data_IF_682893844746
#
_entry.id   IF_682893844746
#
_cell.length_a   1.000
_cell.length_b   1.000
_cell.length_c   1.000
_cell.angle_alpha   90.00
_cell.angle_beta   90.00
_cell.angle_gamma   90.00
#
_symmetry.space_group_name_H-M   'P 1'
#
loop_
_entity.id
_entity.type
_entity.pdbx_description
1 polymer ?
#
# COMPACT_ATOMS: atom_id res chain seq x y z
N UNK A 1 -64.58 16.35 8.55
CA UNK A 1 -63.77 15.60 8.35
C UNK A 1 -62.27 16.58 7.80
N UNK A 2 -61.19 16.53 8.67
CA UNK A 2 -59.96 17.31 8.53
C UNK A 2 -59.11 15.71 7.74
N UNK A 3 -58.37 15.80 6.52
CA UNK A 3 -57.48 15.14 6.28
C UNK A 3 -56.34 15.70 6.71
N UNK A 4 -55.48 14.33 7.34
CA UNK A 4 -54.22 14.77 7.98
C UNK A 4 -52.96 14.64 6.72
N UNK A 5 -52.60 15.33 6.55
CA UNK A 5 -51.23 14.80 5.48
C UNK A 5 -50.12 14.33 6.49
N UNK A 6 -49.64 13.36 6.70
CA UNK A 6 -48.53 12.65 7.06
C UNK A 6 -47.41 13.04 6.20
N UNK A 7 -46.31 14.70 6.37
CA UNK A 7 -44.91 14.42 5.61
C UNK A 7 -44.34 12.96 5.92
N UNK A 8 -43.79 12.22 5.31
CA UNK A 8 -42.52 11.31 5.82
C UNK A 8 -41.60 11.98 5.29
N UNK A 9 -40.65 12.51 5.56
CA UNK A 9 -39.02 13.18 5.40
C UNK A 9 -38.69 11.98 5.58
N UNK A 10 -38.32 11.31 4.40
CA UNK A 10 -37.21 10.76 4.27
C UNK A 10 -35.89 11.37 4.25
N UNK A 11 -34.56 11.21 5.35
CA UNK A 11 -33.67 11.16 5.44
C UNK A 11 -32.51 10.26 5.10
N UNK A 12 -32.21 10.72 3.38
CA UNK A 12 -31.14 9.93 2.79
C UNK A 12 -29.77 10.00 3.83
N UNK A 13 -29.57 9.15 5.44
CA UNK A 13 -28.46 9.26 5.48
C UNK A 13 -27.73 8.46 4.23
N UNK A 14 -26.92 8.97 3.89
CA UNK A 14 -25.54 9.27 2.69
C UNK A 14 -24.11 8.29 4.00
N UNK A 15 -24.76 6.96 4.57
CA UNK A 15 -23.45 6.71 5.19
C UNK A 15 -22.34 6.35 4.07
N UNK A 16 -21.34 7.70 4.11
CA UNK A 16 -19.98 7.63 3.71
C UNK A 16 -19.43 6.80 4.72
N UNK A 17 -18.79 5.76 4.62
CA UNK A 17 -18.20 5.10 5.03
C UNK A 17 -16.81 5.34 5.16
N UNK A 18 -16.71 6.04 6.23
CA UNK A 18 -15.21 6.58 6.51
C UNK A 18 -14.18 5.60 6.40
N UNK A 19 -13.44 5.01 5.90
CA UNK A 19 -12.50 4.14 6.17
C UNK A 19 -11.41 5.14 6.94
N UNK A 20 -11.53 3.65 8.31
CA UNK A 20 -10.59 4.39 9.35
C UNK A 20 -9.25 4.63 9.04
N UNK A 21 -8.41 5.63 8.94
CA UNK A 21 -6.99 6.32 8.68
C UNK A 21 -6.22 5.11 9.58
N UNK A 22 -5.63 4.43 9.04
CA UNK A 22 -4.76 3.31 10.15
C UNK A 22 -2.97 4.10 9.78
N UNK A 23 -2.70 4.71 8.53
CA UNK A 23 -1.69 5.13 8.52
C UNK A 23 -1.73 7.04 8.62
N UNK A 24 -0.94 7.61 9.25
CA UNK A 24 -0.85 9.22 9.59
C UNK A 24 -0.43 10.04 8.19
N UNK A 25 -0.56 10.62 7.54
CA UNK A 25 0.01 11.49 6.51
C UNK A 25 1.13 11.82 6.91
N UNK A 26 2.38 11.70 5.78
CA UNK A 26 3.38 12.83 5.90
C UNK A 26 3.31 14.11 6.31
N UNK A 27 4.25 14.58 7.09
CA UNK A 27 4.72 15.67 7.88
C UNK A 27 5.42 16.62 6.53
N UNK A 28 5.68 17.93 6.63
CA UNK A 28 6.71 18.61 6.29
C UNK A 28 8.06 18.41 6.83
N UNK A 29 8.83 18.39 5.87
CA UNK A 29 9.71 17.80 6.43
C UNK A 29 10.34 16.28 6.76
N UNK A 30 9.42 15.27 6.93
CA UNK A 30 10.14 14.20 6.77
C UNK A 30 10.53 13.32 5.71
N UNK A 31 10.91 12.19 6.21
CA UNK A 31 12.28 11.68 5.48
C UNK A 31 11.74 10.22 6.23
N UNK A 32 10.84 9.49 4.26
CA UNK A 32 9.88 8.80 4.49
C UNK A 32 11.19 7.72 3.71
N UNK A 33 11.35 6.29 4.89
CA UNK A 33 12.57 5.51 3.74
C UNK A 33 11.41 4.00 3.75
N UNK A 34 11.51 3.65 2.42
CA UNK A 34 10.79 2.17 2.53
C UNK A 34 11.75 1.41 2.40
N UNK A 35 11.65 0.52 2.82
CA UNK A 35 12.55 -0.98 3.48
C UNK A 35 11.55 -2.29 2.91
N UNK A 36 12.30 -2.52 2.60
CA UNK A 36 11.83 -3.36 1.47
C UNK A 36 12.86 -4.70 0.33
N UNK A 37 12.32 -5.57 -0.26
CA UNK A 37 13.12 -6.59 -1.08
C UNK A 37 12.75 -5.51 -2.65
N UNK A 38 12.97 -6.55 -3.72
CA UNK A 38 13.05 -6.39 -5.16
C UNK A 38 11.51 -5.41 -5.31
N UNK A 39 10.63 -5.60 -4.67
CA UNK A 39 9.17 -4.98 -4.94
C UNK A 39 9.56 -3.39 -4.48
N UNK A 40 9.99 -2.78 -3.54
CA UNK A 40 10.19 -1.73 -3.30
C UNK A 40 11.50 -1.35 -3.89
N UNK A 41 12.67 -2.26 -4.22
CA UNK A 41 13.69 -1.53 -5.08
C UNK A 41 13.61 -1.12 -6.35
N UNK A 42 12.54 -1.85 -7.16
CA UNK A 42 11.71 -1.19 -8.57
C UNK A 42 11.28 -0.07 -8.29
N UNK A 43 11.44 0.85 -7.24
CA UNK A 43 11.06 2.55 -7.22
C UNK A 43 9.61 2.50 -7.54
N UNK A 44 8.73 2.05 -7.79
CA UNK A 44 8.01 2.40 -8.55
C UNK A 44 6.51 3.11 -7.50
N UNK A 45 5.87 2.29 -6.51
CA UNK A 45 4.75 2.29 -5.55
C UNK A 45 5.06 3.76 -4.89
N UNK A 46 6.08 3.49 -4.31
CA UNK A 46 6.76 4.98 -3.16
C UNK A 46 7.03 6.06 -4.06
N UNK A 47 7.62 6.02 -5.66
CA UNK A 47 7.27 7.15 -6.00
C UNK A 47 6.22 7.49 -6.85
N UNK A 48 5.16 6.62 -6.92
CA UNK A 48 3.88 7.33 -6.90
C UNK A 48 3.32 7.97 -5.88
N UNK A 49 3.35 7.27 -4.77
CA UNK A 49 2.97 8.13 -3.48
C UNK A 49 3.78 9.69 -3.26
N UNK A 50 5.36 9.47 -3.61
CA UNK A 50 5.75 11.04 -3.71
C UNK A 50 5.18 11.95 -4.32
N UNK A 51 4.88 11.28 -6.16
CA UNK A 51 4.41 12.43 -6.65
C UNK A 51 3.12 12.60 -6.50
N UNK A 52 2.12 12.23 -6.03
CA UNK A 52 0.91 12.98 -4.94
C UNK A 52 1.40 13.57 -4.26
N UNK A 53 2.34 13.40 -3.26
CA UNK A 53 2.34 14.25 -2.30
C UNK A 53 3.03 15.45 -2.72
N UNK A 54 4.22 15.44 -4.17
CA UNK A 54 5.08 16.94 -4.59
C UNK A 54 3.41 17.60 -5.30
N UNK A 55 2.40 17.09 -5.76
CA UNK A 55 1.19 17.48 -6.56
C UNK A 55 0.36 18.17 -5.87
N UNK A 56 0.12 17.14 -4.70
CA UNK A 56 -1.19 17.98 -4.17
C UNK A 56 -0.98 18.72 -3.24
N UNK A 57 0.32 18.94 -2.28
CA UNK A 57 0.78 19.52 -1.16
C UNK A 57 2.81 20.25 -1.57
N UNK A 58 2.19 20.81 -2.89
CA UNK A 58 3.71 21.23 -3.33
C UNK A 58 4.16 22.43 -2.12
N UNK A 59 3.51 22.67 -1.28
CA UNK A 59 4.58 23.80 -0.43
C UNK A 59 4.83 22.90 1.15
N UNK A 60 4.32 21.62 1.36
CA UNK A 60 5.13 20.89 2.27
C UNK A 60 6.06 19.97 1.54
N UNK A 61 7.47 20.12 1.65
CA UNK A 61 8.44 19.27 1.08
C UNK A 61 8.66 17.75 1.69
N UNK A 62 8.69 16.80 1.45
CA UNK A 62 8.73 15.54 1.95
C UNK A 62 10.37 14.78 1.06
N UNK A 63 10.97 13.95 2.19
CA UNK A 63 11.91 13.16 1.53
C UNK A 63 11.76 11.68 1.24
N UNK A 64 11.36 10.90 -0.33
CA UNK A 64 11.10 9.58 0.29
C UNK A 64 12.69 8.94 -0.66
N UNK A 65 12.42 7.46 0.07
CA UNK A 65 14.21 7.27 -0.28
C UNK A 65 13.63 5.93 -0.55
N UNK A 66 14.55 5.13 -1.28
CA UNK A 66 14.50 3.70 -1.54
C UNK A 66 15.27 2.68 -0.37
N UNK A 67 14.93 2.26 0.54
CA UNK A 67 15.66 1.55 0.91
C UNK A 67 15.62 0.01 0.88
N UNK A 68 15.10 -0.51 -0.38
CA UNK A 68 14.89 -1.97 -1.01
C UNK A 68 16.37 -2.30 -1.62
N UNK A 69 15.80 -3.78 -1.37
CA UNK A 69 17.16 -4.61 -2.33
C UNK A 69 16.78 -6.08 -2.92
N UNK A 70 16.78 -6.22 -3.94
CA UNK A 70 16.42 -7.39 -4.63
C UNK A 70 16.83 -8.66 -4.02
N UNK A 71 16.03 -10.13 -3.88
CA UNK A 71 16.21 -10.79 -3.18
C UNK A 71 15.80 -11.09 -1.47
N UNK A 72 16.08 -9.40 -0.83
CA UNK A 72 16.07 -9.53 0.69
C UNK A 72 15.07 -10.17 1.82
N UNK A 73 15.12 -10.78 2.55
CA UNK A 73 14.08 -11.62 3.57
C UNK A 73 14.36 -10.08 4.92
N UNK A 74 13.52 -10.54 5.87
CA UNK A 74 13.63 -10.13 7.33
C UNK A 74 15.26 -10.34 7.65
N UNK A 75 15.59 -11.23 7.85
CA UNK A 75 17.26 -11.87 7.67
C UNK A 75 18.10 -10.47 7.40
N UNK A 76 18.13 -10.49 6.07
CA UNK A 76 19.10 -9.46 5.37
C UNK A 76 18.97 -8.04 5.57
N UNK A 77 17.34 -7.76 5.87
CA UNK A 77 17.30 -6.90 5.70
C UNK A 77 17.76 -6.25 7.35
N UNK A 78 17.86 -7.15 8.07
CA UNK A 78 18.43 -7.05 9.67
C UNK A 78 19.47 -6.36 9.62
N UNK A 79 20.28 -7.05 8.72
CA UNK A 79 21.85 -7.30 8.60
C UNK A 79 22.67 -5.88 8.51
N UNK A 80 21.72 -5.07 7.02
CA UNK A 80 22.00 -3.81 6.77
C UNK A 80 20.99 -2.67 7.13
N UNK A 81 19.96 -2.58 8.48
CA UNK A 81 19.89 -1.64 8.69
C UNK A 81 20.78 -0.58 9.12
N UNK A 82 21.80 -0.57 9.69
CA UNK A 82 22.39 0.76 10.11
C UNK A 82 23.59 1.56 9.20
N UNK A 83 23.81 0.33 8.38
CA UNK A 83 24.90 1.25 7.13
C UNK A 83 23.40 1.97 5.94
N UNK A 84 22.54 1.47 5.94
CA UNK A 84 21.95 1.84 4.55
C UNK A 84 20.13 2.46 4.98
N UNK A 85 19.96 2.15 6.03
CA UNK A 85 18.52 2.32 6.62
C UNK A 85 18.30 3.61 8.18
N UNK A 86 19.54 2.88 8.93
CA UNK A 86 19.49 4.48 9.54
C UNK A 86 20.40 5.61 9.42
N UNK A 87 21.74 5.25 8.52
CA UNK A 87 22.18 6.20 8.10
C UNK A 87 21.78 7.04 7.64
N UNK A 88 20.22 6.71 6.77
CA UNK A 88 19.47 7.87 6.14
C UNK A 88 18.15 8.50 7.20
N UNK A 89 18.72 8.33 8.38
CA UNK A 89 18.01 8.86 9.50
C UNK A 89 16.10 9.06 9.08
N UNK A 90 15.96 8.27 9.15
CA UNK A 90 14.51 7.93 8.81
C UNK A 90 13.53 8.72 10.48
N UNK A 91 12.42 9.67 9.72
CA UNK A 91 11.65 10.24 10.93
C UNK A 91 10.13 9.29 10.57
N UNK A 92 10.34 8.68 9.32
CA UNK A 92 9.29 7.35 9.04
C UNK A 92 9.96 6.28 8.02
N UNK A 93 9.39 5.17 8.62
CA UNK A 93 9.96 3.85 8.26
C UNK A 93 8.90 3.11 7.50
N UNK A 94 8.72 3.15 6.54
CA UNK A 94 8.11 1.95 6.21
C UNK A 94 8.61 0.46 5.96
N UNK A 95 8.49 -0.44 6.75
CA UNK A 95 8.71 -1.95 6.68
C UNK A 95 7.68 -2.68 5.63
N UNK A 96 8.23 -3.47 4.86
CA UNK A 96 7.54 -4.33 4.19
C UNK A 96 8.46 -5.63 4.03
N UNK A 97 8.09 -7.18 4.36
CA UNK A 97 8.74 -8.15 3.81
C UNK A 97 8.06 -9.19 3.65
N UNK A 98 8.44 -10.24 3.30
CA UNK A 98 7.52 -11.73 3.35
C UNK A 98 7.59 -12.46 2.07
N UNK A 99 7.99 -11.99 1.00
CA UNK A 99 8.17 -12.53 -0.45
C UNK A 99 8.78 -13.43 -0.59
N UNK A 100 10.03 -12.90 -0.33
CA UNK A 100 11.15 -13.24 0.17
C UNK A 100 11.12 -14.59 1.15
N UNK A 101 10.49 -14.04 2.01
CA UNK A 101 10.74 -14.89 3.63
C UNK A 101 9.73 -16.20 3.64
N UNK A 102 8.92 -15.78 2.71
CA UNK A 102 7.87 -17.27 2.28
C UNK A 102 8.33 -18.48 1.84
N UNK A 103 9.74 -18.39 0.84
CA UNK A 103 10.45 -19.22 0.08
C UNK A 103 9.84 -19.72 -0.75
N UNK A 104 10.04 -20.43 -1.81
CA UNK A 104 9.48 -20.67 -3.40
C UNK A 104 9.90 -21.99 -3.71
N UNK A 105 10.52 -22.55 -4.15
CA UNK A 105 10.19 -24.46 -5.31
C UNK A 105 9.79 -24.82 -4.06
N UNK A 106 9.94 -25.05 -3.17
CA UNK A 106 9.67 -26.33 -2.54
C UNK A 106 8.59 -26.78 -1.74
N UNK A 107 7.53 -25.58 -2.09
CA UNK A 107 6.35 -25.51 -2.56
C UNK A 107 5.66 -26.45 -3.66
N UNK A 108 6.75 -27.18 -4.38
CA UNK A 108 6.12 -27.82 -5.30
C UNK A 108 6.71 -29.08 -5.32
N UNK A 109 7.28 -29.51 -4.35
CA UNK A 109 7.57 -31.19 -3.52
C UNK A 109 6.01 -31.37 -2.86
N UNK A 110 6.58 -32.61 -1.81
CA UNK A 110 5.84 -33.14 -1.51
C UNK A 110 4.96 -32.39 -0.32
N UNK A 111 5.36 -31.80 0.63
CA UNK A 111 5.10 -31.33 1.70
C UNK A 111 5.17 -29.53 1.64
N UNK A 112 4.37 -28.86 0.30
CA UNK A 112 4.18 -27.67 0.50
C UNK A 112 3.64 -27.35 2.06
N UNK A 113 2.85 -27.42 2.94
CA UNK A 113 2.41 -27.00 4.15
C UNK A 113 3.34 -27.28 5.36
N UNK A 114 3.98 -28.28 5.45
CA UNK A 114 5.08 -28.37 6.44
C UNK A 114 5.93 -27.12 5.73
N UNK A 115 6.63 -27.35 4.80
CA UNK A 115 7.36 -25.86 4.42
C UNK A 115 7.13 -24.63 4.48
N UNK A 116 6.23 -24.02 4.23
CA UNK A 116 5.42 -23.02 4.34
C UNK A 116 5.74 -22.62 6.20
N UNK A 117 5.11 -23.40 7.22
CA UNK A 117 5.08 -23.45 8.35
C UNK A 117 7.14 -23.18 8.71
N UNK A 118 7.45 -23.78 8.33
CA UNK A 118 8.93 -23.36 8.66
C UNK A 118 9.50 -22.44 8.34
N UNK A 119 9.08 -22.08 6.93
CA UNK A 119 9.23 -20.65 6.37
C UNK A 119 8.77 -19.43 7.40
N UNK A 120 7.68 -19.76 7.92
CA UNK A 120 6.49 -18.98 8.69
C UNK A 120 7.64 -18.78 10.06
N UNK A 121 7.96 -19.93 10.17
CA UNK A 121 8.67 -19.66 11.58
C UNK A 121 10.32 -18.85 11.47
N UNK A 122 10.89 -19.15 10.30
CA UNK A 122 12.18 -18.42 10.57
C UNK A 122 12.01 -17.40 10.45
N UNK A 123 11.15 -16.54 9.40
CA UNK A 123 10.88 -15.28 9.26
C UNK A 123 10.37 -14.94 10.76
N UNK A 124 9.06 -14.94 11.18
CA UNK A 124 8.95 -14.38 12.54
C UNK A 124 10.38 -14.37 13.13
N UNK A 125 11.08 -15.27 13.68
CA UNK A 125 12.29 -14.78 14.21
C UNK A 125 13.46 -14.42 13.87
N UNK A 126 13.56 -14.02 12.37
CA UNK A 126 14.38 -13.53 11.68
C UNK A 126 13.52 -11.19 11.91
N UNK A 127 12.38 -11.92 11.92
CA UNK A 127 11.63 -10.24 12.19
C UNK A 127 11.45 -9.45 12.94
N UNK A 128 11.55 -10.74 14.93
CA UNK A 128 11.70 -10.42 15.93
C UNK A 128 13.24 -9.70 15.99
N UNK A 129 14.05 -9.78 15.14
CA UNK A 129 15.61 -9.16 15.95
C UNK A 129 15.59 -7.90 15.30
N UNK A 130 14.53 -7.40 13.76
CA UNK A 130 14.43 -6.14 13.38
C UNK A 130 13.72 -5.29 14.45
N UNK A 131 12.50 -5.83 14.91
CA UNK A 131 11.82 -5.32 15.71
C UNK A 131 12.15 -4.72 16.95
N UNK A 132 13.25 -5.11 17.40
CA UNK A 132 13.78 -4.78 18.55
C UNK A 132 14.78 -3.41 18.35
N UNK A 133 15.47 -3.41 17.13
CA UNK A 133 15.91 -2.27 16.88
C UNK A 133 15.15 -1.38 16.25
N UNK A 134 13.74 -1.38 15.74
CA UNK A 134 12.91 -0.48 15.68
C UNK A 134 12.30 0.36 17.22
N UNK A 135 12.40 -0.63 17.98
CA UNK A 135 12.31 -0.12 18.77
C UNK A 135 12.95 0.68 19.72
N UNK A 136 13.97 1.17 19.79
CA UNK A 136 15.53 1.46 19.96
C UNK A 136 15.31 3.02 19.09
N UNK A 137 14.11 3.02 18.13
CA UNK A 137 14.06 4.69 16.95
C UNK A 137 13.03 5.54 18.19
N UNK A 138 13.28 6.30 19.21
CA UNK A 138 12.25 6.96 19.69
C UNK A 138 11.53 8.06 18.87
N UNK A 139 12.22 8.58 17.85
CA UNK A 139 11.80 9.63 17.13
C UNK A 139 11.71 8.97 15.65
N UNK A 140 11.58 7.86 15.24
CA UNK A 140 11.30 7.51 13.83
C UNK A 140 9.35 6.99 14.25
N UNK A 141 8.81 7.38 13.52
CA UNK A 141 7.42 6.53 13.36
C UNK A 141 7.32 5.07 11.86
N UNK A 142 7.04 4.38 12.65
CA UNK A 142 7.32 3.12 11.99
C UNK A 142 5.89 2.38 11.33
N UNK A 143 6.16 2.06 10.25
CA UNK A 143 4.66 1.99 9.23
C UNK A 143 5.08 0.37 8.92
N UNK A 144 4.30 -0.63 9.21
CA UNK A 144 4.58 -1.73 9.10
C UNK A 144 3.09 -2.20 7.76
N UNK A 145 3.70 -2.51 6.61
CA UNK A 145 3.09 -2.36 5.47
C UNK A 145 3.30 -4.20 4.56
N UNK A 146 1.99 -4.68 4.95
CA UNK A 146 1.80 -6.02 4.31
C UNK A 146 2.07 -6.51 2.84
N UNK A 147 3.04 -7.14 2.68
CA UNK A 147 3.39 -7.18 1.12
C UNK A 147 2.61 -7.29 0.29
N UNK A 148 2.62 -7.25 -1.04
CA UNK A 148 1.53 -7.93 -1.85
C UNK A 148 1.86 -9.20 -2.11
N UNK A 149 0.58 -9.54 -2.59
CA UNK A 149 0.56 -10.99 -3.17
C UNK A 149 1.22 -12.10 -3.74
N UNK A 150 1.31 -13.23 -3.32
CA UNK A 150 1.67 -14.27 -4.49
C UNK A 150 0.57 -14.97 -5.12
N UNK A 151 -0.13 -14.52 -6.70
CA UNK A 151 -0.78 -14.27 -7.47
C UNK A 151 -0.76 -15.98 -7.81
N UNK A 152 -1.33 -17.13 -7.05
CA UNK A 152 -1.28 -18.37 -7.34
C UNK A 152 -2.17 -18.97 -8.17
N UNK A 153 -3.24 -18.03 -8.31
CA UNK A 153 -4.83 -18.06 -8.89
C UNK A 153 -4.43 -17.73 -10.74
N UNK A 154 -4.03 -16.87 -11.45
CA UNK A 154 -3.80 -16.49 -12.43
C UNK A 154 -3.51 -17.62 -13.13
N UNK A 155 -4.16 -17.79 -14.89
CA UNK A 155 -3.70 -18.39 -15.51
C UNK A 155 -2.46 -17.99 -16.48
N UNK A 156 -1.17 -18.78 -15.92
CA UNK A 156 -0.11 -18.06 -17.35
C UNK A 156 0.44 -19.55 -17.63
N UNK A 157 0.60 -19.14 -19.32
CA UNK A 157 1.12 -20.63 -20.00
C UNK A 157 2.53 -21.30 -19.47
N UNK A 158 3.25 -20.48 -18.86
CA UNK A 158 4.74 -20.74 -18.79
C UNK A 158 4.97 -21.07 -17.34
N UNK A 159 4.62 -20.77 -16.54
CA UNK A 159 4.70 -20.56 -15.07
C UNK A 159 3.15 -21.61 -13.91
N UNK A 160 3.99 -22.55 -13.13
CA UNK A 160 3.37 -23.16 -11.89
C UNK A 160 3.36 -22.84 -11.17
N UNK A 161 2.52 -22.53 -10.66
CA UNK A 161 2.34 -21.93 -9.08
C UNK A 161 2.69 -22.51 -8.14
N UNK A 162 3.55 -21.63 -7.31
CA UNK A 162 3.74 -21.92 -5.96
C UNK A 162 2.43 -21.95 -5.00
N UNK A 163 2.15 -23.97 -4.92
CA UNK A 163 0.71 -23.69 -4.09
C UNK A 163 0.70 -23.51 -2.80
N UNK A 164 -0.02 -22.92 -1.72
CA UNK A 164 -0.08 -22.27 -0.72
C UNK A 164 1.22 -21.24 -0.47
N UNK A 165 1.77 -20.81 -1.37
CA UNK A 165 2.71 -20.26 -0.80
C UNK A 165 2.15 -18.67 -0.66
N UNK A 166 1.02 -18.06 -0.82
CA UNK A 166 0.46 -16.82 -0.21
C UNK A 166 -0.71 -16.90 0.83
N UNK A 167 -0.84 -18.08 0.94
CA UNK A 167 -1.39 -18.90 2.70
C UNK A 167 -0.14 -17.97 3.17
N UNK A 168 1.00 -18.90 3.27
CA UNK A 168 2.66 -18.48 3.96
C UNK A 168 2.28 -16.98 4.18
N UNK A 169 2.51 -16.71 3.22
CA UNK A 169 2.82 -14.34 3.12
C UNK A 169 1.46 -14.05 3.88
N UNK A 170 -0.07 -14.27 3.70
CA UNK A 170 -1.07 -13.94 4.79
C UNK A 170 -0.83 -14.00 6.32
N UNK A 171 -0.16 -15.35 6.60
CA UNK A 171 -0.40 -15.78 8.22
C UNK A 171 0.95 -14.43 8.53
N UNK A 172 2.58 -13.97 7.66
CA UNK A 172 3.45 -12.99 7.73
C UNK A 172 2.49 -11.57 8.11
N UNK A 173 1.73 -11.21 6.88
CA UNK A 173 0.88 -10.01 7.07
C UNK A 173 0.11 -9.99 8.04
N UNK A 174 -0.37 -10.95 8.84
CA UNK A 174 -1.58 -11.05 9.98
C UNK A 174 -0.25 -11.02 11.31
N UNK A 175 0.96 -11.34 11.52
CA UNK A 175 1.81 -11.44 12.46
C UNK A 175 2.37 -9.81 12.27
N UNK A 176 2.47 -8.78 11.04
CA UNK A 176 2.68 -7.69 11.06
C UNK A 176 2.35 -6.78 11.64
N UNK A 177 0.77 -7.20 11.25
CA UNK A 177 -0.25 -6.16 11.84
C UNK A 177 -0.33 -6.48 13.33
N UNK A 178 -0.41 -7.52 13.80
CA UNK A 178 -0.49 -8.18 15.53
C UNK A 178 1.06 -7.60 16.38
N UNK A 179 1.93 -7.37 15.15
CA UNK A 179 3.44 -6.67 16.13
C UNK A 179 3.00 -4.93 15.86
N UNK A 180 2.33 -4.46 15.06
CA UNK A 180 2.70 -3.02 15.09
C UNK A 180 1.37 -2.80 16.05
N UNK A 181 0.05 -3.40 16.29
CA UNK A 181 -0.86 -3.14 17.62
C UNK A 181 0.12 -3.33 18.67
N UNK A 182 1.22 -4.40 18.58
CA UNK A 182 1.57 -4.19 20.16
C UNK A 182 2.47 -3.27 20.43
N UNK A 183 2.91 -2.63 19.55
CA UNK A 183 4.23 -1.54 19.48
C UNK A 183 3.41 -0.48 19.77
N UNK A 184 2.30 -0.23 19.27
CA UNK A 184 1.54 1.44 18.98
C UNK A 184 2.16 2.02 17.47
N UNK A 185 2.59 0.74 16.45
CA UNK A 185 2.98 1.05 15.29
C UNK A 185 1.48 1.60 14.47
N UNK A 186 2.07 2.03 13.18
CA UNK A 186 0.80 1.82 12.16
C UNK A 186 1.03 0.74 11.27
N UNK A 187 -0.05 0.25 10.63
CA UNK A 187 0.22 -0.69 9.87
C UNK A 187 -1.38 -0.34 8.51
N UNK A 188 -0.63 -1.04 7.78
CA UNK A 188 -1.71 -1.16 6.06
C UNK A 188 -1.43 -2.56 5.45
N UNK A 189 -2.65 -3.06 4.76
CA UNK A 189 -2.49 -3.98 4.26
C UNK A 189 -2.51 -3.89 2.58
N UNK A 190 -1.47 -4.60 2.21
CA UNK A 190 -1.05 -4.85 0.57
C UNK A 190 -2.18 -5.63 -0.20
N UNK A 191 -2.21 -7.01 0.86
CA UNK A 191 -1.67 -8.35 0.27
C UNK A 191 -3.57 -9.09 -0.07
N UNK A 192 -3.94 -8.67 1.05
CA UNK A 192 -5.83 -9.09 0.78
C UNK A 192 -6.57 -8.15 -0.41
N UNK A 193 -6.54 -6.94 -0.17
CA UNK A 193 -6.85 -5.88 -1.05
C UNK A 193 -6.41 -6.39 -2.46
N UNK A 194 -5.31 -6.41 -3.11
CA UNK A 194 -4.59 -6.76 -4.47
C UNK A 194 -5.40 -8.42 -4.36
N UNK A 195 -5.03 -9.25 -3.69
CA UNK A 195 -5.77 -10.61 -3.54
C UNK A 195 -7.26 -10.74 -4.51
N UNK A 196 -8.01 -9.78 -3.53
CA UNK A 196 -9.71 -9.64 -3.98
C UNK A 196 -9.71 -9.17 -5.56
N UNK A 197 -8.71 -7.70 -5.87
CA UNK A 197 -8.85 -7.14 -7.07
C UNK A 197 -8.27 -8.26 -7.88
N UNK A 198 -7.62 -9.47 -7.78
CA UNK A 198 -7.14 -10.24 -9.07
C UNK A 198 -8.10 -11.38 -9.13
N UNK A 199 -8.67 -11.90 -7.81
CA UNK A 199 -9.99 -13.11 -7.56
C UNK A 199 -10.93 -12.54 -8.86
N UNK A 200 -11.63 -10.74 -8.37
CA UNK A 200 -12.46 -10.46 -8.88
C UNK A 200 -12.27 -10.20 -10.22
N UNK A 201 -10.95 -9.88 -11.32
CA UNK A 201 -10.80 -9.65 -12.50
C UNK A 201 -10.62 -10.47 -13.27
N UNK A 202 -10.23 -11.97 -12.60
CA UNK A 202 -9.96 -13.42 -13.32
C UNK A 202 -11.42 -13.89 -13.43
N UNK A 203 -12.19 -13.46 -12.69
CA UNK A 203 -14.00 -14.31 -13.30
C UNK A 203 -13.79 -13.69 -15.14
N UNK A 204 -13.31 -12.50 -14.93
CA UNK A 204 -13.54 -12.14 -16.67
C UNK A 204 -12.58 -12.17 -17.87
N UNK A 205 -11.11 -12.28 -17.32
CA UNK A 205 -10.23 -12.80 -17.33
C UNK A 205 -9.03 -13.67 -16.89
N UNK A 206 -9.31 -14.72 -17.28
CA UNK A 206 -7.83 -15.99 -15.80
C UNK A 206 -6.33 -15.57 -15.70
N UNK A 207 -5.73 -14.77 -16.99
CA UNK A 207 -4.88 -14.32 -17.16
C UNK A 207 -4.22 -13.01 -16.67
N UNK A 208 -5.62 -12.18 -16.21
CA UNK A 208 -5.26 -10.90 -15.08
C UNK A 208 -4.54 -11.11 -13.97
N UNK A 209 -3.94 -10.39 -13.63
CA UNK A 209 -3.18 -10.67 -12.01
C UNK A 209 -2.19 -8.51 -12.06
N UNK A 210 -2.45 -8.56 -10.86
CA UNK A 210 -1.49 -6.84 -10.54
C UNK A 210 -0.04 -7.21 -9.90
N UNK A 211 0.54 -8.96 -10.33
CA UNK A 211 1.50 -9.52 -9.51
C UNK A 211 2.71 -9.38 -10.44
N UNK A 212 2.20 -9.63 -12.40
CA UNK A 212 3.40 -9.41 -13.43
C UNK A 212 3.53 -11.08 -13.82
N UNK A 213 4.01 -11.23 -14.27
CA UNK A 213 3.84 -12.32 -15.04
C UNK A 213 4.81 -13.57 -14.53
N UNK A 214 5.85 -13.34 -13.51
CA UNK A 214 6.26 -13.97 -12.61
C UNK A 214 5.06 -14.70 -11.25
N UNK A 215 3.81 -13.90 -11.21
CA UNK A 215 3.40 -14.20 -10.19
C UNK A 215 3.38 -13.29 -8.89
N UNK A 216 4.68 -12.33 -8.56
CA UNK A 216 5.81 -12.15 -7.53
C UNK A 216 5.75 -10.43 -7.57
N UNK A 217 6.09 -9.96 -8.91
CA UNK A 217 6.91 -8.60 -8.85
C UNK A 217 5.55 -7.63 -9.70
N UNK A 218 4.82 -6.94 -9.22
CA UNK A 218 3.66 -5.96 -9.55
C UNK A 218 4.39 -5.06 -10.75
N UNK A 219 3.90 -5.33 -12.11
CA UNK A 219 4.11 -4.21 -13.16
C UNK A 219 3.18 -3.06 -12.56
N UNK A 220 3.40 -1.97 -13.66
CA UNK A 220 3.18 -0.40 -13.16
C UNK A 220 1.71 -0.61 -12.64
N UNK A 221 0.55 -0.82 -12.99
CA UNK A 221 -0.49 -1.20 -13.01
C UNK A 221 -0.73 -1.85 -11.36
N UNK A 222 0.11 -2.85 -10.76
CA UNK A 222 0.00 -3.15 -9.09
C UNK A 222 0.45 -2.32 -8.67
N UNK A 223 1.56 -1.30 -8.96
CA UNK A 223 2.53 -0.55 -7.76
C UNK A 223 1.18 0.29 -8.23
N UNK A 224 0.72 0.90 -9.19
CA UNK A 224 -0.06 1.91 -8.95
C UNK A 224 -1.37 1.46 -7.79
N UNK A 225 -1.67 0.19 -7.49
CA UNK A 225 -2.86 -0.05 -6.87
C UNK A 225 -2.15 -0.14 -5.32
N UNK A 226 -0.96 -0.34 -5.28
CA UNK A 226 -0.32 -0.54 -3.93
C UNK A 226 0.13 0.83 -3.69
N UNK A 227 0.48 1.92 -4.40
CA UNK A 227 0.46 3.23 -3.94
C UNK A 227 -0.98 4.28 -3.71
N UNK A 228 -2.43 3.41 -4.15
CA UNK A 228 -3.15 3.66 -3.76
C UNK A 228 -4.14 3.38 -2.83
N UNK A 229 -3.74 1.89 -2.33
CA UNK A 229 -4.32 1.15 -1.12
C UNK A 229 -3.18 2.26 0.02
N UNK A 230 -1.96 2.66 0.09
CA UNK A 230 -1.50 3.19 0.64
C UNK A 230 -1.66 4.29 1.15
N UNK A 231 -2.10 5.22 0.14
CA UNK A 231 -2.60 6.63 0.14
C UNK A 231 -4.27 6.72 0.64
N UNK A 232 -5.02 5.65 0.60
CA UNK A 232 -6.34 5.09 1.08
C UNK A 232 -6.27 5.02 2.79
N UNK A 233 -5.17 3.97 3.35
CA UNK A 233 -4.83 4.13 4.39
C UNK A 233 -4.39 5.49 4.94
N UNK A 234 -4.04 6.34 4.21
CA UNK A 234 -3.61 7.65 5.04
C UNK A 234 -4.98 8.91 5.10
N UNK A 235 -6.00 8.59 4.28
CA UNK A 235 -7.24 8.96 4.30
C UNK A 235 -7.63 9.74 3.23
N UNK A 236 -7.23 9.84 1.76
CA UNK A 236 -6.92 10.38 1.03
C UNK A 236 -7.64 10.04 0.07
N UNK A 237 -8.23 8.85 -0.16
CA UNK A 237 -9.17 8.33 -0.83
C UNK A 237 -11.04 9.32 -0.79
N UNK A 238 -11.40 9.40 -2.04
CA UNK A 238 -12.58 10.37 -2.31
C UNK A 238 -12.42 11.66 -1.76
N UNK A 239 -11.40 12.49 -1.43
CA UNK A 239 -11.39 13.75 -1.24
C UNK A 239 -11.44 14.52 -2.33
N UNK A 240 -11.89 15.56 -2.65
CA UNK A 240 -12.20 16.38 -3.69
C UNK A 240 -10.89 17.10 -3.90
N UNK A 241 -10.41 16.78 -5.41
CA UNK A 241 -8.98 17.46 -5.62
C UNK A 241 -9.30 19.12 -6.24
N UNK A 242 -10.37 19.51 -6.92
CA UNK A 242 -10.49 20.70 -6.98
C UNK A 242 -12.44 20.68 -7.75
N UNK A 243 -13.01 21.58 -7.20
CA UNK A 243 -14.30 21.89 -7.89
C UNK A 243 -14.73 23.36 -8.30
N UNK A 244 -15.11 23.16 -9.71
CA UNK A 244 -14.72 24.66 -10.82
C UNK A 244 -16.19 24.55 -11.08
N UNK A 245 -16.75 26.11 -11.10
CA UNK A 245 -17.80 26.55 -12.16
C UNK A 245 -17.55 27.64 -13.11
N UNK A 246 -17.79 27.37 -13.94
CA UNK A 246 -17.81 28.44 -14.99
C UNK A 246 -18.36 28.89 -16.25
N UNK A 247 -19.18 30.15 -15.99
CA UNK A 247 -19.48 30.96 -16.33
C UNK A 247 -19.23 31.54 -18.31
N UNK A 248 -19.65 30.53 -19.46
CA UNK A 248 -19.01 30.46 -20.22
C UNK A 248 -19.14 31.56 -21.24
N UNK A 249 -20.50 32.35 -20.93
CA UNK A 249 -20.96 33.76 -21.48
C UNK A 249 -20.21 34.66 -20.88
N UNK A 250 -20.01 34.94 -19.49
CA UNK A 250 -18.92 36.30 -18.93
C UNK A 250 -17.54 35.48 -18.40
N UNK A 251 -17.25 34.63 -19.22
CA UNK A 251 -16.01 34.13 -19.06
C UNK A 251 -15.40 34.80 -17.85
N UNK A 252 -16.03 33.92 -16.89
CA UNK A 252 -15.68 33.84 -15.51
C UNK A 252 -16.08 32.83 -14.94
N UNK A 253 -14.69 32.71 -13.44
CA UNK A 253 -15.20 31.13 -12.54
C UNK A 253 -16.51 31.87 -11.45
N UNK A 254 -17.15 31.27 -11.40
CA UNK A 254 -18.34 31.37 -10.64
C UNK A 254 -17.89 30.81 -9.03
N UNK A 255 -17.03 29.51 -9.45
CA UNK A 255 -16.89 28.61 -7.56
C UNK A 255 -15.13 28.64 -8.48
N UNK A 256 -14.30 28.05 -7.81
CA UNK A 256 -12.70 28.02 -7.88
C UNK A 256 -12.20 27.24 -6.58
N UNK A 257 -12.60 26.08 -5.86
CA UNK A 257 -12.37 25.64 -4.89
C UNK A 257 -10.92 24.34 -5.02
N UNK A 258 -9.75 24.95 -4.05
CA UNK A 258 -8.77 24.15 -4.47
C UNK A 258 -7.96 24.32 -5.95
N UNK A 259 -8.09 25.55 -6.79
CA UNK A 259 -7.28 25.39 -8.12
C UNK A 259 -7.99 26.83 -8.30
N UNK A 260 -7.18 27.37 -8.96
CA UNK A 260 -6.84 28.56 -9.54
C UNK A 260 -7.52 28.72 -11.47
N UNK A 261 -8.44 29.34 -11.90
CA UNK A 261 -9.06 29.44 -12.93
C UNK A 261 -8.09 30.80 -13.67
N UNK A 262 -8.21 30.69 -14.65
CA UNK A 262 -7.34 31.53 -15.48
C UNK A 262 -7.23 31.39 -16.73
N UNK A 263 -7.15 32.79 -17.53
CA UNK A 263 -7.09 32.90 -19.25
C UNK A 263 -8.55 31.83 -19.87
N UNK A 264 -9.69 32.18 -19.53
CA UNK A 264 -10.68 31.70 -19.96
C UNK A 264 -11.15 32.46 -20.72
N UNK A 265 -11.17 31.21 -22.30
CA UNK A 265 -11.63 31.74 -23.34
C UNK A 265 -12.86 31.14 -24.41
N UNK A 266 -13.05 31.53 -25.50
CA UNK A 266 -14.31 31.26 -25.97
C UNK A 266 -13.56 30.48 -27.34
N UNK A 267 -13.33 29.51 -27.29
CA UNK A 267 -13.14 28.49 -29.11
C UNK A 267 -14.36 28.74 -29.72
N UNK A 268 -13.97 29.03 -30.97
CA UNK A 268 -15.23 29.38 -31.35
C UNK A 268 -16.50 28.68 -31.93
#
# INVERSE_FOLDING_TARGET
MKKLFVLIAAACMTCTAAFAQTVKPFKEGERAVFLGNSITDAGHYHSYIWLYYMTRFPDMPIRVFNGGIGGDTAYDMNKRLDGDIFAMKPSVLMVTFGMNDSGYFEYNGDKPKEFGEQKYQESIKNYQQMEKRFKDLPDTRIVMVGTSPYDETVQLKENTPFKTKNETIKRLVEYQKESAAKNNWEFTDLNAPMTAINQQYQQKDPTFTLCGSDRIHPDNDGHMVMAYLFLKAQGFVGKEVADMEINANKKQAVKSENCTVSNIKKNG
#
